data_IF_163331935560
#
_entry.id   IF_163331935560
#
_cell.length_a   1.000
_cell.length_b   1.000
_cell.length_c   1.000
_cell.angle_alpha   90.00
_cell.angle_beta   90.00
_cell.angle_gamma   90.00
#
_symmetry.space_group_name_H-M   'P 1'
#
loop_
_entity.id
_entity.type
_entity.pdbx_description
1 polymer ?
2 non-polymer ?
3 non-polymer ?
#
# COMPACT_ATOMS: atom_id res chain seq x y z
N UNK A 1 -16.39 -11.88 -1.67
CA UNK A 1 -15.82 -12.15 -0.31
C UNK A 1 -14.40 -12.77 -0.37
N UNK A 2 -13.51 -12.08 -1.04
CA UNK A 2 -12.08 -12.51 -1.22
C UNK A 2 -11.25 -11.31 -0.73
N UNK A 3 -10.09 -11.17 -1.32
CA UNK A 3 -9.18 -10.06 -0.99
C UNK A 3 -9.82 -8.84 -1.72
N UNK A 4 -10.98 -8.42 -1.23
CA UNK A 4 -11.68 -7.24 -1.83
C UNK A 4 -10.66 -6.11 -1.75
N UNK A 5 -9.78 -6.30 -0.83
CA UNK A 5 -8.65 -5.41 -0.54
C UNK A 5 -7.83 -5.31 -1.85
N UNK A 6 -7.63 -6.48 -2.37
CA UNK A 6 -6.88 -6.68 -3.63
C UNK A 6 -7.66 -5.99 -4.75
N UNK A 7 -8.93 -5.82 -4.51
CA UNK A 7 -9.82 -5.14 -5.49
C UNK A 7 -9.50 -3.61 -5.20
N UNK A 8 -9.42 -3.23 -3.95
CA UNK A 8 -9.08 -1.79 -3.59
C UNK A 8 -7.74 -1.47 -4.33
N UNK A 9 -6.83 -2.42 -4.24
CA UNK A 9 -5.48 -2.37 -4.86
C UNK A 9 -5.55 -2.10 -6.39
N UNK A 10 -6.74 -2.13 -6.92
CA UNK A 10 -6.96 -1.89 -8.37
C UNK A 10 -7.46 -0.49 -8.32
N UNK A 11 -8.51 -0.25 -7.61
CA UNK A 11 -9.03 1.15 -7.52
C UNK A 11 -7.92 2.22 -7.38
N UNK A 12 -7.14 2.07 -6.34
CA UNK A 12 -6.02 3.00 -6.04
C UNK A 12 -5.08 3.25 -7.24
N UNK A 13 -5.17 2.42 -8.23
CA UNK A 13 -4.35 2.50 -9.48
C UNK A 13 -5.18 3.27 -10.54
N UNK A 14 -6.47 3.17 -10.38
CA UNK A 14 -7.42 3.83 -11.31
C UNK A 14 -7.70 5.25 -10.90
N UNK A 15 -7.37 5.60 -9.68
CA UNK A 15 -7.61 6.98 -9.22
C UNK A 15 -7.20 7.91 -10.36
N UNK A 16 -8.01 8.88 -10.64
CA UNK A 16 -7.68 9.82 -11.75
C UNK A 16 -6.24 10.36 -11.60
N UNK A 17 -5.65 10.12 -10.46
CA UNK A 17 -4.26 10.59 -10.22
C UNK A 17 -3.28 9.92 -9.24
N UNK A 18 -2.17 9.38 -9.71
CA UNK A 18 -1.09 8.74 -8.91
C UNK A 18 -1.08 9.55 -7.60
N UNK A 19 -1.68 9.01 -6.57
CA UNK A 19 -1.71 9.75 -5.28
C UNK A 19 -0.38 10.23 -4.78
N UNK A 20 -0.43 11.06 -3.78
CA UNK A 20 0.86 11.59 -3.25
C UNK A 20 1.70 10.44 -2.66
N UNK A 21 2.94 10.35 -3.09
CA UNK A 21 3.84 9.27 -2.56
C UNK A 21 3.56 9.04 -1.03
N UNK A 22 3.34 10.03 -0.19
CA UNK A 22 3.05 9.80 1.27
C UNK A 22 1.76 8.94 1.51
N UNK A 23 0.76 9.08 0.69
CA UNK A 23 -0.47 8.24 0.89
C UNK A 23 -0.17 6.89 0.25
N UNK A 24 0.66 6.93 -0.77
CA UNK A 24 1.06 5.69 -1.48
C UNK A 24 1.75 4.92 -0.34
N UNK A 25 2.71 5.54 0.30
CA UNK A 25 3.49 5.01 1.44
C UNK A 25 2.66 4.03 2.26
N UNK A 26 1.63 4.57 2.85
CA UNK A 26 0.74 3.70 3.68
C UNK A 26 0.09 2.59 2.85
N UNK A 27 -0.51 3.00 1.76
CA UNK A 27 -1.18 2.01 0.89
C UNK A 27 -0.19 0.83 0.66
N UNK A 28 1.00 1.13 0.18
CA UNK A 28 1.99 0.03 -0.03
C UNK A 28 2.14 -0.93 1.14
N UNK A 29 2.56 -0.39 2.27
CA UNK A 29 2.74 -1.25 3.47
C UNK A 29 1.58 -2.21 3.70
N UNK A 30 0.39 -1.71 3.81
CA UNK A 30 -0.76 -2.62 4.04
C UNK A 30 -0.96 -3.53 2.80
N UNK A 31 -0.98 -2.97 1.63
CA UNK A 31 -1.13 -3.73 0.35
C UNK A 31 -0.19 -4.99 0.30
N UNK A 32 1.06 -4.64 0.37
CA UNK A 32 2.23 -5.57 0.33
C UNK A 32 2.17 -6.59 1.46
N UNK A 33 1.80 -6.16 2.63
CA UNK A 33 1.72 -7.16 3.74
C UNK A 33 0.60 -8.16 3.37
N UNK A 34 -0.55 -7.61 3.11
CA UNK A 34 -1.76 -8.41 2.73
C UNK A 34 -1.49 -9.38 1.53
N UNK A 35 -0.88 -8.88 0.51
CA UNK A 35 -0.57 -9.70 -0.72
C UNK A 35 0.74 -10.45 -0.55
N UNK A 36 1.81 -9.79 -0.26
CA UNK A 36 3.09 -10.53 -0.11
C UNK A 36 3.22 -11.23 1.24
N UNK A 37 3.42 -10.41 2.22
CA UNK A 37 3.61 -10.84 3.65
C UNK A 37 5.02 -10.38 4.10
N UNK A 38 5.27 -10.48 5.38
CA UNK A 38 6.56 -10.09 6.06
C UNK A 38 7.78 -9.85 5.14
N UNK A 39 7.79 -8.70 4.54
CA UNK A 39 8.86 -8.25 3.58
C UNK A 39 10.16 -9.10 3.39
N UNK A 40 10.29 -9.59 2.19
CA UNK A 40 11.43 -10.44 1.73
C UNK A 40 12.16 -9.77 0.54
N UNK A 41 12.12 -8.47 0.56
CA UNK A 41 12.76 -7.64 -0.53
C UNK A 41 13.78 -6.68 0.07
N UNK A 42 14.48 -5.96 -0.78
CA UNK A 42 15.48 -4.97 -0.29
C UNK A 42 15.13 -3.51 -0.47
N UNK A 43 15.94 -2.77 0.23
CA UNK A 43 15.80 -1.31 0.22
C UNK A 43 16.15 -0.76 -1.21
N UNK A 44 15.53 0.35 -1.50
CA UNK A 44 15.58 1.15 -2.75
C UNK A 44 16.67 1.03 -3.84
N UNK A 45 16.10 1.05 -5.00
CA UNK A 45 16.84 0.97 -6.30
C UNK A 45 16.43 2.29 -6.97
N UNK A 46 16.45 2.35 -8.27
CA UNK A 46 16.07 3.58 -9.05
C UNK A 46 15.30 4.75 -8.36
N UNK A 47 14.45 4.50 -7.39
CA UNK A 47 13.69 5.58 -6.70
C UNK A 47 13.87 5.67 -5.16
N UNK A 48 15.09 5.81 -4.67
CA UNK A 48 15.34 5.90 -3.19
C UNK A 48 14.17 6.18 -2.25
N UNK A 49 13.79 7.43 -2.24
CA UNK A 49 12.67 7.91 -1.40
C UNK A 49 11.51 6.91 -1.42
N UNK A 50 11.14 6.64 -2.65
CA UNK A 50 10.03 5.72 -3.00
C UNK A 50 10.37 4.35 -2.48
N UNK A 51 11.41 3.82 -3.04
CA UNK A 51 11.94 2.48 -2.70
C UNK A 51 11.89 2.21 -1.22
N UNK A 52 12.36 3.12 -0.42
CA UNK A 52 12.31 2.83 1.00
C UNK A 52 10.90 3.11 1.36
N UNK A 53 10.37 4.26 1.08
CA UNK A 53 8.95 4.49 1.48
C UNK A 53 8.12 3.20 1.44
N UNK A 54 8.12 2.58 0.30
CA UNK A 54 7.35 1.31 0.16
C UNK A 54 8.02 0.29 1.10
N UNK A 55 9.26 -0.04 0.84
CA UNK A 55 10.00 -1.03 1.67
C UNK A 55 9.77 -0.77 3.18
N UNK A 56 10.29 0.34 3.59
CA UNK A 56 10.23 0.86 4.98
C UNK A 56 8.79 0.76 5.53
N UNK A 57 7.86 1.44 4.90
CA UNK A 57 6.44 1.40 5.35
C UNK A 57 5.97 -0.06 5.59
N UNK A 58 6.24 -0.91 4.63
CA UNK A 58 5.83 -2.36 4.73
C UNK A 58 6.59 -3.08 5.86
N UNK A 59 7.86 -2.95 5.78
CA UNK A 59 8.89 -3.51 6.71
C UNK A 59 8.49 -3.23 8.16
N UNK A 60 7.77 -2.15 8.29
CA UNK A 60 7.25 -1.64 9.60
C UNK A 60 6.18 -2.61 10.14
N UNK A 61 5.43 -3.10 9.19
CA UNK A 61 4.30 -4.05 9.37
C UNK A 61 4.71 -5.51 9.57
N UNK A 62 5.77 -5.89 8.90
CA UNK A 62 6.29 -7.30 8.99
C UNK A 62 6.00 -7.77 10.45
N UNK A 63 5.38 -8.89 10.46
CA UNK A 63 4.92 -9.58 11.70
C UNK A 63 3.38 -9.59 11.66
N UNK A 64 2.79 -8.52 11.17
CA UNK A 64 1.27 -8.37 11.06
C UNK A 64 0.68 -9.33 10.03
N UNK A 65 -0.50 -9.83 10.29
CA UNK A 65 -1.16 -10.77 9.35
C UNK A 65 -1.94 -10.10 8.19
N UNK A 66 -1.86 -10.78 7.07
CA UNK A 66 -2.52 -10.36 5.80
C UNK A 66 -3.87 -9.61 5.76
N UNK A 67 -4.72 -10.04 6.63
CA UNK A 67 -6.10 -9.49 6.77
C UNK A 67 -6.13 -8.20 7.57
N UNK A 68 -5.38 -8.15 8.64
CA UNK A 68 -5.34 -6.91 9.47
C UNK A 68 -4.81 -5.85 8.52
N UNK A 69 -3.78 -6.31 7.85
CA UNK A 69 -3.11 -5.47 6.83
C UNK A 69 -4.27 -5.00 5.95
N UNK A 70 -5.03 -5.91 5.38
CA UNK A 70 -6.17 -5.51 4.51
C UNK A 70 -7.06 -4.45 5.16
N UNK A 71 -7.63 -4.78 6.29
CA UNK A 71 -8.52 -3.84 7.02
C UNK A 71 -8.08 -2.38 6.86
N UNK A 72 -6.87 -2.10 7.22
CA UNK A 72 -6.38 -0.70 7.08
C UNK A 72 -6.03 -0.46 5.59
N UNK A 73 -5.37 -1.37 4.92
CA UNK A 73 -5.06 -1.11 3.49
C UNK A 73 -6.27 -0.53 2.75
N UNK A 74 -7.30 -1.34 2.82
CA UNK A 74 -8.61 -1.08 2.19
C UNK A 74 -9.04 0.30 2.63
N UNK A 75 -9.26 0.48 3.89
CA UNK A 75 -9.68 1.81 4.41
C UNK A 75 -8.80 2.95 3.87
N UNK A 76 -7.56 2.62 3.62
CA UNK A 76 -6.65 3.68 3.08
C UNK A 76 -6.93 3.73 1.57
N UNK A 77 -7.09 2.66 0.82
CA UNK A 77 -7.40 2.84 -0.65
C UNK A 77 -8.64 3.71 -0.61
N UNK A 78 -9.51 3.42 0.34
CA UNK A 78 -10.74 4.23 0.48
C UNK A 78 -10.33 5.70 0.46
N UNK A 79 -9.40 6.16 1.27
CA UNK A 79 -9.00 7.60 1.21
C UNK A 79 -8.76 8.09 -0.26
N UNK A 80 -7.96 7.42 -1.07
CA UNK A 80 -7.75 7.85 -2.45
C UNK A 80 -9.09 8.13 -3.15
N UNK A 81 -9.99 7.24 -2.88
CA UNK A 81 -11.36 7.33 -3.46
C UNK A 81 -11.91 8.78 -3.41
N UNK A 82 -11.55 9.44 -2.34
CA UNK A 82 -11.92 10.84 -2.02
C UNK A 82 -10.86 11.87 -2.42
N UNK A 83 -9.67 11.56 -2.04
CA UNK A 83 -8.48 12.41 -2.33
C UNK A 83 -8.41 12.72 -3.83
N UNK A 84 -8.53 11.64 -4.54
CA UNK A 84 -8.48 11.77 -6.03
C UNK A 84 -9.90 11.56 -6.62
N UNK A 85 -10.72 10.58 -6.28
CA UNK A 85 -12.06 10.57 -6.97
C UNK A 85 -12.07 9.59 -8.10
N UNK A 86 -12.27 8.36 -7.76
CA UNK A 86 -12.31 7.29 -8.78
C UNK A 86 -13.77 6.94 -9.19
X LIG B 1 -1.46 -0.86 -5.14
X LIG B 1 -0.54 -0.80 -4.19
X LIG B 1 0.78 -0.97 -4.28
X LIG B 1 1.15 -1.24 -5.55
X LIG B 1 0.33 -1.32 -6.63
X LIG B 1 -1.02 -1.12 -6.38
X LIG B 1 -1.91 -1.18 -7.34
X LIG B 1 1.05 -1.59 -7.78
X LIG B 1 2.28 -1.64 -7.36
X LIG B 1 2.42 -1.44 -6.02
X LIG B 1 3.66 -1.45 -5.20
X LIG B 1 4.97 -1.81 -5.91
X LIG B 1 5.34 -3.14 -5.47
X LIG B 1 5.99 -0.74 -5.46
X LIG B 1 6.83 -1.02 -4.29
X LIG B 1 8.14 -1.95 -4.33
X LIG B 1 8.83 -1.62 -3.08
X LIG B 1 8.77 -1.38 -5.52
X LIG B 1 7.55 -3.32 -4.37
X LIG B 1 5.05 0.39 -5.02
X LIG B 1 3.75 -0.10 -4.79
X LIG B 1 4.94 1.56 -6.04
X LIG B 1 4.98 1.08 -7.37
X LIG B 1 6.25 1.41 -8.30
X LIG B 1 7.48 1.19 -7.48
X LIG B 1 6.11 0.72 -9.58
X LIG B 1 6.25 2.92 -8.59
X LIG B 1 4.90 3.62 -8.87
X LIG B 1 4.23 3.82 -7.56
X LIG B 1 5.28 4.87 -9.54
X LIG B 1 3.99 2.77 -9.91
X LIG B 1 1.72 1.92 -9.98
X LIG B 1 3.17 1.63 -9.60
X LIG B 1 1.38 3.17 -9.29
X LIG B 1 0.82 0.91 -9.31
X LIG B 1 1.53 2.01 -11.53
X LIG B 1 2.55 2.83 -12.08
X LIG B 1 0.02 2.25 -11.84
X LIG B 1 -0.69 1.37 -12.28
X LIG B 1 -0.43 3.45 -11.57
X LIG B 1 -1.84 3.90 -11.79
X LIG B 1 -1.88 5.01 -12.90
X LIG B 1 -0.79 6.07 -12.74
X LIG B 1 -1.02 7.26 -12.59
X LIG B 1 0.38 5.51 -12.80
X LIG B 1 1.68 6.19 -12.68
X LIG B 1 2.25 5.50 -11.44
X LIG B 1 1.91 6.35 -9.87
X LIG B 1 -0.92 -0.53 -3.21
X LIG B 1 -1.57 -1.14 -8.29
X LIG B 1 -2.89 -1.26 -7.14
X LIG B 1 3.16 -1.79 -7.97
X LIG B 1 3.53 -2.07 -4.31
X LIG B 1 4.88 -1.78 -6.99
X LIG B 1 6.31 -3.14 -5.48
X LIG B 1 6.61 -0.48 -6.32
X LIG B 1 5.42 0.69 -4.08
X LIG B 1 5.70 2.30 -5.85
X LIG B 1 3.98 2.09 -5.96
X LIG B 1 3.53 0.74 -10.10
X LIG B 1 3.18 1.42 -8.55
X LIG B 1 0.33 3.41 -9.43
X LIG B 1 1.62 3.02 -8.25
X LIG B 1 2.01 3.96 -9.62
X LIG B 1 0.99 -0.09 -9.68
X LIG B 1 -0.21 1.21 -9.46
X LIG B 1 1.05 0.96 -8.25
X LIG B 1 1.75 1.13 -11.97
X LIG B 1 3.23 2.81 -11.37
X LIG B 1 0.23 4.05 -11.20
X LIG B 1 -2.45 3.07 -12.10
X LIG B 1 -2.22 4.31 -10.86
X LIG B 1 -1.72 4.51 -13.84
X LIG B 1 -2.84 5.48 -12.89
X LIG B 1 0.38 4.55 -12.95
X LIG B 1 2.29 5.99 -13.56
X LIG B 1 1.55 7.24 -12.53
X LIG B 1 3.32 5.31 -11.52
X LIG B 1 1.81 4.50 -11.40
X LIG C 1 0.22 5.87 -9.39
X LIG C 1 -0.79 5.88 -10.07
X LIG C 1 0.14 5.45 -7.94
X LIG C 1 -1.16 4.71 -7.59
X LIG C 1 -1.03 3.98 -6.17
X LIG C 1 0.19 2.98 -6.17
X LIG C 1 0.00 1.93 -5.16
X LIG C 1 0.03 2.58 -3.77
X LIG C 1 0.69 1.73 -2.75
X LIG C 1 2.11 1.48 -3.12
X LIG C 1 2.92 2.68 -2.74
X LIG C 1 4.36 2.25 -2.60
X LIG C 1 5.07 2.92 -1.38
X LIG C 1 4.88 4.37 -1.40
X LIG C 1 5.24 4.87 -2.73
X LIG C 1 6.40 5.87 -2.73
X LIG C 1 6.26 6.96 -1.75
X LIG C 1 1.00 4.84 -7.68
X LIG C 1 0.11 6.40 -7.43
X LIG C 1 -1.96 5.44 -7.68
X LIG C 1 -1.35 3.97 -8.35
X LIG C 1 -1.89 3.37 -5.94
X LIG C 1 -0.90 4.67 -5.36
X LIG C 1 0.25 2.45 -7.09
X LIG C 1 1.16 3.41 -5.89
X LIG C 1 0.77 1.21 -5.34
X LIG C 1 -0.96 1.47 -5.33
X LIG C 1 -1.00 2.61 -3.47
X LIG C 1 0.49 3.56 -3.76
X LIG C 1 0.22 0.78 -2.59
X LIG C 1 0.65 2.27 -1.82
X LIG C 1 2.23 1.33 -4.17
X LIG C 1 2.42 0.57 -2.63
X LIG C 1 2.86 3.38 -3.56
X LIG C 1 2.56 3.14 -1.84
X LIG C 1 4.84 2.44 -3.55
X LIG C 1 4.44 1.20 -2.46
X LIG C 1 4.69 2.58 -0.44
X LIG C 1 6.13 2.75 -1.41
X LIG C 1 3.83 4.53 -1.28
X LIG C 1 5.44 4.83 -0.61
X LIG C 1 4.25 5.15 -3.11
X LIG C 1 5.59 4.05 -3.32
X LIG C 1 6.42 6.40 -3.65
X LIG C 1 7.33 5.35 -2.53
X LIG C 1 5.29 7.38 -2.00
X LIG C 1 6.27 6.64 -0.74
X LIG C 1 7.05 7.67 -1.92
#
# INVERSE_FOLDING_TARGET
SQAEFDKAAEEVKHLKTKPADEEMLFIYSHYKQATVGDINTERPGMLDFKGKAKWDAWNELKGTSKEDAMKAYIDKVEELKKKYGI
COA N1A C2A N3A C4A C5A C6A N6A N7A C8A N9A C1B C2B O2B C3B O3B P3B O7A O8A O9A C4B O4B C5B O5B P1A O1A O2A O3A P2A O4A O5A O6A CBP CCP CDP CEP CAP OAP C9P O9P N8P C7P C6P C5P O5P N4P C3P C2P S1P H2A H61A H62A H8A H1B H2B HO2A H3B H4B H51A H52A H121 H122 H131 H132 H133 H141 H142 H143 H10 HO1 HN8 H71 H72 H61 H62 HN4 H31 H32 H21 H22
PLM C1 O2 C2 C3 C4 C5 C6 C7 C8 C9 CA CB CC CD CE CF CG H21 H22 H31 H32 H41 H42 H51 H52 H61 H62 H71 H72 H81 H82 H91 H92 HA1 HA2 HB1 HB2 HC1 HC2 HD1 HD2 HE1 HE2 HF1 HF2 HG1 HG2 HG3
#
